data_IF_313998514122
#
_entry.id   IF_313998514122
#
_cell.length_a   1.000
_cell.length_b   1.000
_cell.length_c   1.000
_cell.angle_alpha   90.00
_cell.angle_beta   90.00
_cell.angle_gamma   90.00
#
_symmetry.space_group_name_H-M   'P 1'
#
loop_
_entity.id
_entity.type
_entity.pdbx_description
1 polymer ?
#
# COMPACT_ATOMS: atom_id res chain seq x y z
N UNK A 1 -11.32 3.51 -33.89
CA UNK A 1 -11.15 4.34 -32.98
C UNK A 1 -10.78 3.32 -31.85
N UNK A 2 -9.90 2.36 -31.45
CA UNK A 2 -10.06 1.88 -29.85
C UNK A 2 -8.45 2.74 -29.33
N UNK A 3 -8.91 2.97 -28.24
CA UNK A 3 -7.75 3.72 -27.28
C UNK A 3 -7.20 2.11 -27.24
N UNK A 4 -5.58 2.23 -27.14
CA UNK A 4 -4.60 1.43 -26.52
C UNK A 4 -4.33 2.19 -25.06
N UNK A 5 -5.14 1.51 -24.38
CA UNK A 5 -5.26 1.62 -22.93
C UNK A 5 -5.25 -0.02 -22.57
N UNK A 6 -4.28 -0.77 -22.65
CA UNK A 6 -4.77 -2.16 -22.27
C UNK A 6 -3.21 -1.74 -21.12
N UNK A 7 -2.92 -2.34 -20.04
CA UNK A 7 -1.68 -2.86 -19.48
C UNK A 7 -1.79 -4.33 -20.08
N UNK A 8 -0.52 -4.72 -20.26
CA UNK A 8 0.01 -6.42 -20.13
C UNK A 8 -0.60 -7.16 -19.39
N UNK A 9 -1.17 -8.62 -19.54
CA UNK A 9 -1.27 -9.68 -18.45
C UNK A 9 -0.46 -9.38 -16.96
N UNK A 10 1.09 -9.43 -17.71
CA UNK A 10 1.70 -9.03 -16.39
C UNK A 10 1.91 -7.84 -15.61
N UNK A 11 1.92 -6.72 -16.23
CA UNK A 11 1.68 -5.29 -16.02
C UNK A 11 0.34 -5.51 -14.90
N UNK A 12 -0.83 -5.86 -15.07
CA UNK A 12 -2.09 -5.93 -14.77
C UNK A 12 -1.83 -6.54 -13.60
N UNK A 13 -1.12 -7.64 -13.91
CA UNK A 13 -0.76 -8.97 -12.16
C UNK A 13 -0.11 -7.59 -11.16
N UNK A 14 0.93 -7.27 -11.43
CA UNK A 14 1.94 -6.59 -10.85
C UNK A 14 1.38 -5.52 -10.30
N UNK A 15 0.67 -4.64 -11.06
CA UNK A 15 -0.29 -3.35 -10.37
C UNK A 15 -1.20 -4.11 -9.34
N UNK A 16 -2.10 -5.04 -9.61
CA UNK A 16 -2.92 -5.59 -8.30
C UNK A 16 -2.06 -6.55 -7.21
N UNK A 17 -0.67 -7.09 -7.55
CA UNK A 17 0.09 -6.96 -6.53
C UNK A 17 0.30 -5.91 -5.80
N UNK A 18 0.54 -4.70 -6.20
CA UNK A 18 1.38 -3.52 -5.29
C UNK A 18 -0.19 -3.02 -4.57
N UNK A 19 -1.24 -2.67 -5.42
CA UNK A 19 -2.67 -2.16 -4.68
C UNK A 19 -2.46 -3.04 -3.43
N UNK A 20 -2.49 -4.39 -3.59
CA UNK A 20 -2.46 -5.27 -2.24
C UNK A 20 -2.01 -5.32 -1.21
N UNK A 21 -0.38 -4.64 -1.48
CA UNK A 21 0.51 -4.92 -1.00
C UNK A 21 -0.08 -3.28 -0.12
N UNK A 22 0.14 -2.60 -0.90
CA UNK A 22 -0.20 -1.07 -0.14
C UNK A 22 -1.40 -1.41 1.04
N UNK A 23 -2.25 -1.49 0.76
CA UNK A 23 -3.87 -1.94 1.10
C UNK A 23 -3.26 -2.53 2.68
N UNK A 24 -2.37 -3.97 3.00
CA UNK A 24 -1.75 -4.34 3.59
C UNK A 24 -1.49 -3.77 4.76
N UNK A 25 -0.30 -2.52 4.09
CA UNK A 25 0.48 -1.86 4.89
C UNK A 25 -0.18 -0.93 5.26
N UNK A 26 -1.29 -0.18 4.89
CA UNK A 26 -1.91 0.40 5.36
C UNK A 26 -2.76 0.32 6.26
N UNK A 27 -3.35 -1.37 6.27
CA UNK A 27 -3.93 -1.66 7.54
C UNK A 27 -3.50 -2.07 8.68
N UNK A 28 -2.09 -2.22 8.65
CA UNK A 28 -0.93 -2.71 9.52
C UNK A 28 -0.49 -1.47 10.10
N UNK A 29 -0.34 -0.12 9.32
CA UNK A 29 -0.19 1.18 10.14
C UNK A 29 -1.53 1.73 10.89
N UNK A 30 -2.90 1.23 10.60
CA UNK A 30 -3.98 1.66 11.17
C UNK A 30 -3.90 1.01 12.89
N UNK A 31 -3.50 -0.67 12.34
CA UNK A 31 -3.71 -1.23 13.76
C UNK A 31 -2.77 -1.03 14.83
N UNK A 32 -1.02 -0.40 14.43
CA UNK A 32 -0.10 -0.11 15.09
C UNK A 32 -0.34 1.36 15.73
N UNK A 33 -1.67 2.28 15.34
CA UNK A 33 -1.45 3.84 15.31
C UNK A 33 -0.53 4.35 14.76
N UNK A 34 -0.24 3.85 13.37
CA UNK A 34 0.92 4.93 12.84
C UNK A 34 -0.04 5.82 11.96
N UNK A 35 0.32 6.81 11.73
CA UNK A 35 0.05 8.17 10.96
C UNK A 35 -1.15 8.17 10.77
N UNK A 36 -1.98 8.48 11.64
CA UNK A 36 -3.11 8.04 12.31
C UNK A 36 -4.20 8.92 11.34
N UNK A 37 -3.46 10.17 11.15
CA UNK A 37 -4.21 11.36 10.46
C UNK A 37 -4.62 10.70 8.61
N UNK A 38 -3.86 10.39 8.24
CA UNK A 38 -3.56 9.94 7.25
C UNK A 38 -4.20 7.95 6.32
N UNK A 39 -4.08 7.59 7.80
CA UNK A 39 -4.08 5.88 7.57
C UNK A 39 -5.24 5.41 6.85
N UNK A 40 -6.63 6.37 7.54
CA UNK A 40 -7.59 5.62 7.32
C UNK A 40 -8.13 6.26 5.89
N UNK A 41 -7.90 7.50 5.42
CA UNK A 41 -8.03 7.97 3.62
C UNK A 41 -7.44 7.09 3.03
N UNK A 42 -6.30 7.03 3.16
CA UNK A 42 -5.30 6.28 2.17
C UNK A 42 -5.63 4.76 2.36
N UNK A 43 -6.09 4.27 3.23
CA UNK A 43 -6.40 2.45 3.49
C UNK A 43 -7.73 2.45 2.48
N UNK A 44 -9.02 3.65 2.03
CA UNK A 44 -10.30 3.63 1.43
C UNK A 44 -9.77 3.51 0.25
N UNK A 45 -8.73 4.39 -0.37
CA UNK A 45 -8.12 4.81 -1.80
C UNK A 45 -7.76 3.05 -2.21
N UNK A 46 -6.77 2.21 -1.65
CA UNK A 46 -6.50 1.16 -1.88
C UNK A 46 -7.77 -0.17 -1.74
N UNK A 47 -8.31 0.06 -0.94
CA UNK A 47 -9.45 -0.80 -0.82
C UNK A 47 -10.66 -0.79 -2.22
N UNK A 48 -11.01 -0.02 -2.63
CA UNK A 48 -11.77 0.49 -3.79
C UNK A 48 -10.88 0.14 -5.13
N UNK A 49 -9.63 -0.25 -4.92
CA UNK A 49 -9.20 -0.15 -6.55
C UNK A 49 -9.41 -1.65 -6.99
N UNK A 50 -9.34 -2.61 -6.34
CA UNK A 50 -9.60 -4.23 -6.43
C UNK A 50 -10.76 -4.41 -7.58
N UNK A 51 -11.85 -3.75 -7.66
CA UNK A 51 -12.70 -4.26 -8.01
C UNK A 51 -13.14 -4.29 -9.80
N UNK A 52 -11.91 -3.26 -10.45
CA UNK A 52 -12.26 -3.51 -11.88
C UNK A 52 -10.75 -3.63 -12.09
N UNK A 53 -10.87 -3.85 -13.71
CA UNK A 53 -8.93 -4.33 -14.52
C UNK A 53 -8.21 -2.95 -14.01
N UNK A 54 -7.15 -3.11 -13.70
CA UNK A 54 -6.44 -1.42 -13.37
C UNK A 54 -6.11 -1.12 -14.79
N UNK A 55 -5.65 0.31 -14.64
CA UNK A 55 -5.44 0.85 -16.03
C UNK A 55 -4.42 1.72 -15.77
N UNK A 56 -3.66 2.34 -16.86
CA UNK A 56 -2.36 2.79 -16.78
C UNK A 56 -2.24 3.97 -16.15
N UNK A 57 -3.22 4.56 -15.46
CA UNK A 57 -3.60 5.45 -14.39
C UNK A 57 -3.19 4.81 -12.63
N UNK A 58 -3.82 3.79 -12.81
CA UNK A 58 -3.56 2.73 -11.53
C UNK A 58 -1.90 2.14 -11.65
N UNK A 59 -1.10 2.08 -12.25
CA UNK A 59 0.28 1.64 -12.71
C UNK A 59 1.15 3.30 -11.78
N UNK A 60 0.57 4.52 -12.15
CA UNK A 60 1.49 5.37 -11.86
C UNK A 60 0.95 5.53 -9.97
N UNK A 61 -0.20 5.31 -10.18
CA UNK A 61 -1.00 5.56 -8.27
C UNK A 61 0.22 4.78 -7.51
N UNK A 62 0.40 3.61 -7.82
CA UNK A 62 0.86 2.57 -7.27
C UNK A 62 2.28 2.63 -6.79
N UNK A 63 2.78 3.43 -7.75
CA UNK A 63 4.10 3.73 -7.57
C UNK A 63 4.33 4.61 -6.76
N UNK A 64 3.47 6.04 -6.78
CA UNK A 64 3.51 7.04 -6.10
C UNK A 64 3.05 6.63 -4.15
N UNK A 65 2.00 5.87 -4.55
CA UNK A 65 1.60 4.54 -3.14
C UNK A 65 3.02 4.27 -2.65
N UNK A 66 3.66 3.62 -3.17
CA UNK A 66 5.32 2.54 -2.46
C UNK A 66 5.76 3.90 -2.30
N UNK A 67 6.19 4.66 -3.04
CA UNK A 67 6.88 6.43 -2.25
C UNK A 67 5.99 6.99 -1.16
N UNK A 68 4.89 7.14 -0.97
CA UNK A 68 4.75 7.63 0.16
C UNK A 68 5.11 6.31 1.38
N UNK A 69 4.94 5.53 1.12
CA UNK A 69 5.09 4.70 1.90
C UNK A 69 6.50 4.69 2.79
N UNK A 70 7.11 4.70 1.68
CA UNK A 70 8.87 4.66 1.64
C UNK A 70 9.45 6.39 2.94
N UNK A 71 8.76 6.64 2.03
CA UNK A 71 9.31 8.56 2.86
C UNK A 71 8.64 8.32 4.10
N UNK A 72 7.47 7.78 4.64
CA UNK A 72 7.12 8.22 6.01
C UNK A 72 7.58 6.64 7.11
N UNK A 73 8.69 5.63 6.05
CA UNK A 73 9.05 4.80 6.74
C UNK A 73 8.67 4.03 7.85
N UNK A 74 7.48 3.66 6.79
CA UNK A 74 6.23 2.54 7.58
C UNK A 74 6.62 1.69 7.84
N UNK A 75 7.21 0.86 6.75
CA UNK A 75 8.06 -0.39 7.27
C UNK A 75 8.59 -0.71 7.99
N UNK A 76 9.50 0.07 8.39
CA UNK A 76 10.51 0.64 9.47
C UNK A 76 9.80 0.12 10.44
N UNK A 77 9.12 1.24 10.96
CA UNK A 77 8.35 1.86 12.32
C UNK A 77 7.43 0.60 12.28
N UNK A 78 6.78 0.00 11.13
CA UNK A 78 6.29 -1.24 11.67
C UNK A 78 6.66 -2.41 11.88
N UNK A 79 8.12 -2.54 11.66
CA UNK A 79 9.39 -3.55 11.41
C UNK A 79 9.65 -3.50 13.24
N UNK A 80 10.09 -2.25 13.76
CA UNK A 80 10.43 -1.66 15.02
C UNK A 80 8.92 -2.03 15.88
N UNK A 81 7.97 -1.39 15.84
CA UNK A 81 6.61 -2.20 16.20
C UNK A 81 6.99 -3.64 16.20
N UNK A 82 6.88 -4.63 15.62
CA UNK A 82 6.90 -5.70 15.99
C UNK A 82 8.36 -6.53 16.80
N UNK A 83 9.05 -5.76 16.87
CA UNK A 83 10.38 -6.22 17.91
C UNK A 83 9.96 -6.10 19.25
N UNK A 84 9.37 -5.17 19.14
CA UNK A 84 8.70 -4.61 20.96
C UNK A 84 7.48 -5.73 21.47
N UNK A 85 7.07 -6.68 20.37
CA UNK A 85 6.18 -7.54 20.95
C UNK A 85 7.00 -8.71 21.04
N UNK A 86 7.84 -9.11 20.75
CA UNK A 86 8.64 -9.85 20.95
C UNK A 86 9.92 -10.22 22.11
N UNK A 87 10.08 -9.05 22.20
CA UNK A 87 10.78 -8.45 23.36
C UNK A 87 10.59 -7.72 24.20
N UNK A 88 10.31 -8.42 25.50
CA UNK A 88 9.35 -7.52 26.06
C UNK A 88 10.20 -6.73 27.51
N UNK A 89 11.65 -7.58 27.39
CA UNK A 89 12.83 -7.08 28.17
C UNK A 89 13.51 -6.39 28.18
N UNK A 90 13.81 -5.65 27.13
CA UNK A 90 14.46 -4.01 26.97
C UNK A 90 14.40 -3.15 27.45
N UNK A 91 15.01 -3.33 28.75
CA UNK A 91 14.78 -2.00 29.99
C UNK A 91 16.81 -1.76 30.07
#
# INVERSE_FOLDING_TARGET
MLCLSELSQEESEDVIFKQAWLAYFWRRAKKHGLEPEIVEERLQVWMNQGTQPPTSHDAVDVERGLMELRKLGIETQLWEGSRKLIDPDSN
#
